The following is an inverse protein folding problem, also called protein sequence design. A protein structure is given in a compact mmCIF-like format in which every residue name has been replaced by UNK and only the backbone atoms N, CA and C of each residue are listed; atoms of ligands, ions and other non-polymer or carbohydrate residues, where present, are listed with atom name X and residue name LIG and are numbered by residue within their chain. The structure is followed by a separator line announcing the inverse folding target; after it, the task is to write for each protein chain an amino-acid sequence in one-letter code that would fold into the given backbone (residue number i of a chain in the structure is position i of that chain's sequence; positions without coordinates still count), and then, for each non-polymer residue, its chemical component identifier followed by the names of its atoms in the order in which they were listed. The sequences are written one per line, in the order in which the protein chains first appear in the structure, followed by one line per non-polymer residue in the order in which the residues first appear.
data_IF_686387559260
#
_entry.id   IF_686387559260
#
_cell.length_a   1.000
_cell.length_b   1.000
_cell.length_c   1.000
_cell.angle_alpha   90.00
_cell.angle_beta   90.00
_cell.angle_gamma   90.00
#
_symmetry.space_group_name_H-M   'P 1'
#
loop_
_entity.id
_entity.type
_entity.pdbx_description
1 polymer ?
#
# COMPACT_ATOMS: atom_id res chain seq x y z
N UNK A 1 -22.12 41.47 5.47
CA UNK A 1 -21.91 39.93 5.04
C UNK A 1 -20.82 39.54 4.56
N UNK A 2 -19.67 38.89 5.58
CA UNK A 2 -18.50 38.25 5.36
C UNK A 2 -19.17 36.79 4.55
N UNK A 3 -18.99 36.88 3.86
CA UNK A 3 -19.19 35.29 2.93
C UNK A 3 -18.23 34.45 3.35
N UNK A 4 -18.34 33.61 4.76
CA UNK A 4 -17.25 32.82 5.30
C UNK A 4 -16.74 31.98 4.19
N UNK A 5 -15.71 31.87 4.05
CA UNK A 5 -14.60 31.13 3.14
C UNK A 5 -14.82 29.77 3.10
N UNK A 6 -15.07 28.89 2.26
CA UNK A 6 -15.50 27.90 2.33
C UNK A 6 -14.05 27.19 2.96
N UNK A 7 -13.96 25.77 3.93
CA UNK A 7 -13.64 25.05 4.58
C UNK A 7 -12.18 24.67 3.47
N UNK A 8 -11.36 24.75 3.43
CA UNK A 8 -9.79 23.86 2.77
C UNK A 8 -10.07 22.39 2.54
N UNK A 9 -10.36 22.06 3.15
CA UNK A 9 -10.69 20.83 3.41
C UNK A 9 -12.29 19.73 2.15
N UNK A 10 -13.31 21.43 2.03
CA UNK A 10 -14.37 21.21 0.58
C UNK A 10 -13.97 21.80 -0.14
N UNK A 11 -13.06 22.70 -0.35
CA UNK A 11 -12.60 23.00 -1.50
C UNK A 11 -11.70 21.26 -2.07
N UNK A 12 -11.02 20.94 -1.44
CA UNK A 12 -10.19 19.73 -1.44
C UNK A 12 -10.93 18.83 -2.26
N UNK A 13 -12.19 18.69 -1.55
CA UNK A 13 -13.25 17.73 -1.73
C UNK A 13 -13.71 17.56 -2.95
N UNK A 14 -14.28 19.01 -3.35
CA UNK A 14 -14.76 19.39 -4.69
C UNK A 14 -13.48 19.23 -5.55
N UNK A 15 -12.11 19.92 -5.40
CA UNK A 15 -11.31 19.64 -6.86
C UNK A 15 -11.11 17.78 -7.05
N UNK A 16 -11.18 16.89 -5.93
CA UNK A 16 -10.86 15.71 -5.57
C UNK A 16 -12.14 15.14 -6.46
N UNK A 17 -13.11 15.44 -6.20
CA UNK A 17 -14.27 14.86 -6.85
C UNK A 17 -14.53 15.41 -8.80
N UNK A 18 -14.16 16.47 -8.47
CA UNK A 18 -14.14 16.71 -10.09
C UNK A 18 -13.04 15.84 -10.94
N UNK A 19 -11.98 15.90 -10.63
CA UNK A 19 -11.21 14.72 -11.34
C UNK A 19 -11.51 13.65 -11.47
N UNK A 20 -12.31 12.91 -10.38
CA UNK A 20 -12.91 11.12 -10.01
C UNK A 20 -13.94 11.29 -11.26
N UNK A 21 -14.86 12.41 -11.22
CA UNK A 21 -15.36 12.19 -12.63
C UNK A 21 -15.03 12.15 -13.84
N UNK A 22 -14.26 12.74 -14.22
CA UNK A 22 -13.64 13.24 -15.37
C UNK A 22 -12.56 11.75 -15.90
N UNK A 23 -12.13 11.07 -14.80
CA UNK A 23 -11.77 9.91 -14.86
C UNK A 23 -12.80 9.06 -14.92
N UNK A 24 -13.56 8.60 -14.64
CA UNK A 24 -14.33 7.45 -14.98
C UNK A 24 -14.95 6.92 -15.84
N UNK A 25 -14.81 5.88 -15.93
CA UNK A 25 -14.73 4.77 -17.66
C UNK A 25 -16.52 5.14 -17.91
N UNK A 26 -16.70 5.66 -19.38
CA UNK A 26 -17.78 5.51 -19.96
C UNK A 26 -17.98 6.50 -21.06
N UNK A 27 -18.40 5.76 -22.13
CA UNK A 27 -18.33 7.04 -23.20
C UNK A 27 -19.93 7.97 -23.55
N UNK A 28 -20.59 7.41 -22.43
CA UNK A 28 -21.76 8.00 -22.26
C UNK A 28 -21.83 8.74 -20.99
N UNK A 29 -22.38 9.68 -21.31
CA UNK A 29 -22.58 10.81 -19.64
C UNK A 29 -23.22 10.06 -18.76
N UNK A 30 -24.33 9.52 -19.38
CA UNK A 30 -25.31 9.05 -18.06
C UNK A 30 -24.68 7.62 -17.46
N UNK A 31 -23.95 6.32 -17.97
CA UNK A 31 -23.17 5.77 -17.33
C UNK A 31 -22.63 6.20 -16.28
N UNK A 32 -21.36 7.49 -16.56
CA UNK A 32 -20.05 7.78 -15.30
C UNK A 32 -21.63 8.19 -14.55
N UNK A 33 -22.53 8.98 -14.40
CA UNK A 33 -23.18 10.07 -13.50
C UNK A 33 -23.66 8.61 -12.90
N UNK A 34 -24.05 7.68 -13.33
CA UNK A 34 -24.66 6.51 -12.03
C UNK A 34 -23.26 6.21 -11.33
N UNK A 35 -22.30 5.88 -12.03
CA UNK A 35 -20.77 5.05 -11.42
C UNK A 35 -20.70 6.28 -9.90
N UNK A 36 -20.85 7.35 -10.73
CA UNK A 36 -20.26 8.44 -9.75
C UNK A 36 -20.90 8.95 -8.62
N UNK A 37 -22.50 8.50 -8.41
CA UNK A 37 -23.53 8.30 -7.91
C UNK A 37 -23.01 7.27 -6.89
N UNK A 38 -23.23 5.63 -6.96
CA UNK A 38 -22.71 5.11 -6.56
C UNK A 38 -21.51 5.14 -5.77
N UNK A 39 -20.68 5.59 -6.40
CA UNK A 39 -19.30 5.93 -5.45
C UNK A 39 -19.61 6.97 -4.24
N UNK A 40 -20.43 7.86 -4.22
CA UNK A 40 -20.54 9.00 -3.50
C UNK A 40 -21.68 8.68 -2.55
N UNK A 41 -22.46 7.66 -2.52
CA UNK A 41 -23.13 6.90 -1.95
C UNK A 41 -22.52 6.31 -0.81
N UNK A 42 -21.35 4.84 -1.69
CA UNK A 42 -20.59 4.32 -0.67
C UNK A 42 -19.58 5.07 -0.26
N UNK A 43 -19.18 6.17 -0.48
CA UNK A 43 -18.15 6.91 0.60
C UNK A 43 -19.10 7.84 1.68
N UNK A 44 -20.49 7.84 1.63
CA UNK A 44 -21.16 8.69 3.03
C UNK A 44 -21.34 10.44 1.87
N UNK A 45 -21.20 10.06 0.94
CA UNK A 45 -21.07 11.59 0.28
C UNK A 45 -22.46 11.68 -0.32
N UNK A 46 -23.65 10.91 -0.81
CA UNK A 46 -24.70 10.89 -1.52
C UNK A 46 -25.65 11.88 -1.08
N UNK A 47 -25.78 12.38 0.19
CA UNK A 47 -26.89 13.44 0.28
C UNK A 47 -26.43 14.60 0.13
N UNK A 48 -24.77 15.05 0.29
CA UNK A 48 -24.38 16.19 0.69
C UNK A 48 -23.59 16.44 -0.99
N UNK A 49 -23.67 16.05 -1.86
CA UNK A 49 -22.84 16.16 -3.31
C UNK A 49 -24.29 15.68 -4.22
N UNK A 50 -24.49 16.75 -4.90
CA UNK A 50 -25.04 16.99 -6.34
C UNK A 50 -24.42 17.03 -7.37
N UNK A 51 -24.35 16.62 -8.64
CA UNK A 51 -24.44 16.78 -10.08
C UNK A 51 -25.58 17.75 -10.65
N UNK A 52 -25.42 18.72 -10.91
CA UNK A 52 -25.46 19.86 -12.20
C UNK A 52 -25.75 18.97 -13.03
N UNK A 53 -26.29 19.50 -14.19
CA UNK A 53 -26.56 19.43 -15.81
C UNK A 53 -25.32 19.24 -16.69
N UNK A 54 -24.60 19.90 -16.12
CA UNK A 54 -23.10 19.87 -16.86
C UNK A 54 -21.97 19.23 -16.27
N UNK A 55 -22.05 18.11 -15.30
CA UNK A 55 -20.96 18.02 -14.95
C UNK A 55 -20.32 18.68 -13.33
N UNK A 56 -21.24 19.91 -13.26
CA UNK A 56 -20.74 20.69 -11.82
C UNK A 56 -21.06 19.75 -10.50
N UNK A 57 -20.13 20.12 -9.87
CA UNK A 57 -20.65 19.59 -8.53
C UNK A 57 -20.38 20.16 -7.52
N UNK A 58 -21.89 20.29 -7.06
CA UNK A 58 -22.38 21.13 -6.06
C UNK A 58 -22.36 20.75 -4.56
N UNK A 59 -21.74 21.44 -3.47
CA UNK A 59 -22.21 20.24 -2.19
C UNK A 59 -23.29 21.73 -1.19
N UNK A 60 -23.96 20.80 -0.87
CA UNK A 60 -24.86 21.11 -0.30
C UNK A 60 -25.01 22.19 0.85
N UNK A 61 -24.73 23.62 1.07
CA UNK A 61 -24.83 24.10 2.48
C UNK A 61 -25.32 23.38 3.54
N UNK A 62 -26.27 22.55 3.27
CA UNK A 62 -27.26 22.39 4.40
C UNK A 62 -26.82 20.50 4.97
N UNK A 63 -26.18 20.18 4.22
CA UNK A 63 -25.49 19.06 4.48
C UNK A 63 -24.18 19.12 5.27
N UNK A 64 -23.65 20.20 5.21
CA UNK A 64 -22.28 20.48 5.92
C UNK A 64 -22.19 20.12 7.29
N UNK A 65 -22.74 20.90 8.04
CA UNK A 65 -22.80 20.45 9.34
C UNK A 65 -23.00 18.79 9.82
N UNK A 66 -23.55 18.39 9.09
CA UNK A 66 -23.43 16.99 9.30
C UNK A 66 -22.61 15.80 8.73
N UNK A 67 -21.66 16.13 7.66
CA UNK A 67 -20.87 15.43 6.88
C UNK A 67 -20.23 15.62 7.86
N UNK A 68 -20.08 14.25 7.83
CA UNK A 68 -18.39 13.32 8.35
C UNK A 68 -17.25 13.10 7.68
N UNK A 69 -16.24 14.16 6.83
CA UNK A 69 -15.92 13.80 6.18
C UNK A 69 -14.05 13.23 6.34
N UNK A 70 -13.88 13.41 7.79
CA UNK A 70 -12.73 12.23 8.25
C UNK A 70 -13.37 10.88 7.42
N UNK A 71 -14.40 10.45 7.80
CA UNK A 71 -14.91 9.11 7.25
C UNK A 71 -15.11 8.99 5.54
N UNK A 72 -15.62 10.32 5.00
CA UNK A 72 -15.36 10.42 3.53
C UNK A 72 -13.90 10.08 3.14
N UNK A 73 -13.34 10.35 3.40
CA UNK A 73 -11.86 10.40 3.07
C UNK A 73 -11.53 9.14 3.45
N UNK A 74 -11.25 8.30 4.34
CA UNK A 74 -11.21 6.96 4.98
C UNK A 74 -12.10 6.22 3.49
N UNK A 75 -12.95 6.30 3.05
CA UNK A 75 -13.76 5.73 2.68
C UNK A 75 -13.45 5.61 0.85
N UNK A 76 -13.26 6.44 0.83
CA UNK A 76 -12.64 6.50 -0.69
C UNK A 76 -11.42 6.37 -1.07
N UNK A 77 -10.21 6.47 0.19
CA UNK A 77 -9.11 5.31 -0.24
C UNK A 77 -9.31 3.95 -0.01
N UNK A 78 -10.04 3.88 0.83
CA UNK A 78 -10.40 1.96 0.95
C UNK A 78 -11.37 1.76 -0.69
N UNK A 79 -12.00 2.53 -1.43
CA UNK A 79 -12.71 2.48 -2.27
C UNK A 79 -11.74 2.27 -3.79
N UNK A 80 -11.34 3.42 -3.14
CA UNK A 80 -9.76 3.65 -5.05
C UNK A 80 -8.90 2.65 -5.00
N UNK A 81 -8.27 2.44 -3.24
CA UNK A 81 -7.21 1.61 -3.25
C UNK A 81 -6.02 1.91 -3.74
N UNK A 82 -5.28 0.90 -4.52
CA UNK A 82 -3.94 1.59 -5.86
C UNK A 82 -4.35 2.02 -6.59
N UNK A 83 -5.75 2.43 -7.08
CA UNK A 83 -6.14 2.67 -8.54
C UNK A 83 -5.94 4.17 -8.88
N UNK A 84 -6.21 4.93 -7.86
CA UNK A 84 -5.68 6.51 -8.47
C UNK A 84 -4.54 6.58 -8.95
N UNK A 85 -4.59 7.28 -10.56
CA UNK A 85 -3.48 7.85 -11.02
C UNK A 85 -2.79 8.95 -10.57
N UNK A 86 -1.86 9.63 -11.01
CA UNK A 86 -0.85 10.20 -10.50
C UNK A 86 -1.66 11.73 -9.81
N UNK A 87 -2.67 12.07 -10.92
CA UNK A 87 -3.22 13.31 -10.68
C UNK A 87 -4.71 13.06 -9.81
N UNK A 88 -5.07 12.37 -9.29
CA UNK A 88 -6.15 11.98 -8.63
C UNK A 88 -5.49 11.74 -7.31
N UNK A 89 -4.34 11.06 -7.32
CA UNK A 89 -3.77 10.82 -6.05
C UNK A 89 -3.15 11.63 -5.33
N UNK A 90 -2.82 13.01 -6.08
CA UNK A 90 -2.11 14.21 -5.00
C UNK A 90 -3.26 15.24 -5.07
N UNK A 91 -4.61 15.17 -5.67
CA UNK A 91 -5.98 15.66 -5.13
C UNK A 91 -6.39 15.06 -3.63
N UNK A 92 -5.88 13.39 -3.95
CA UNK A 92 -6.28 13.01 -2.28
C UNK A 92 -5.70 12.94 -1.14
N UNK A 93 -4.03 12.77 -1.55
CA UNK A 93 -3.08 13.64 -0.42
C UNK A 93 -3.55 15.19 0.16
N UNK A 94 -3.94 15.87 -0.90
CA UNK A 94 -4.31 17.21 -0.49
C UNK A 94 -5.74 17.02 0.16
N UNK A 95 -6.80 16.80 -0.17
CA UNK A 95 -7.82 16.28 0.85
C UNK A 95 -7.87 15.34 1.83
N UNK A 96 -7.11 14.97 1.92
CA UNK A 96 -6.55 14.43 3.21
C UNK A 96 -5.93 14.96 3.97
N UNK A 97 -4.93 15.66 3.92
CA UNK A 97 -4.05 16.90 4.95
C UNK A 97 -4.76 17.81 4.87
N UNK A 98 -5.97 18.56 4.49
CA UNK A 98 -6.32 19.10 5.06
C UNK A 98 -7.72 18.94 5.83
N UNK A 99 -8.84 17.56 5.54
CA UNK A 99 -9.66 16.91 6.44
C UNK A 99 -8.57 16.51 7.88
N UNK A 100 -6.98 16.37 7.77
CA UNK A 100 -6.96 15.96 9.06
C UNK A 100 -6.19 17.05 10.44
N UNK A 101 -6.06 18.23 9.17
CA UNK A 101 -5.43 19.77 9.91
C UNK A 101 -6.90 20.09 10.68
N UNK A 102 -8.32 20.38 9.82
CA UNK A 102 -9.03 20.93 10.51
C UNK A 102 -9.59 19.96 11.64
N UNK A 103 -9.77 18.69 11.23
CA UNK A 103 -10.26 17.76 12.47
C UNK A 103 -9.11 18.00 13.80
N UNK A 104 -7.85 17.85 13.60
CA UNK A 104 -7.20 17.81 14.83
C UNK A 104 -6.94 19.57 15.34
N UNK A 105 -7.42 20.58 14.57
CA UNK A 105 -7.77 21.91 15.03
C UNK A 105 -8.90 22.13 15.99
N UNK A 106 -9.89 21.34 15.98
CA UNK A 106 -10.99 21.20 16.64
C UNK A 106 -10.68 19.88 17.96
N UNK A 107 -10.11 18.70 17.66
CA UNK A 107 -9.95 17.96 18.70
C UNK A 107 -8.62 17.22 18.41
N UNK A 108 -7.04 17.42 18.68
CA UNK A 108 -6.09 16.77 18.84
C UNK A 108 -6.36 15.30 18.86
N UNK A 109 -6.66 15.14 20.17
CA UNK A 109 -6.71 13.57 20.52
C UNK A 109 -7.69 13.00 19.46
N UNK A 110 -8.79 13.58 19.08
CA UNK A 110 -9.67 12.53 18.20
C UNK A 110 -8.86 12.38 17.02
N UNK A 111 -8.52 13.29 16.52
CA UNK A 111 -7.69 13.39 14.99
C UNK A 111 -6.69 12.25 15.28
N UNK A 112 -5.99 12.45 16.09
CA UNK A 112 -4.79 11.21 16.50
C UNK A 112 -5.12 9.90 16.51
N UNK A 113 -6.59 9.65 17.52
CA UNK A 113 -7.06 8.04 17.31
C UNK A 113 -7.58 7.83 15.71
N UNK A 114 -8.23 8.85 14.68
CA UNK A 114 -8.60 8.08 14.13
C UNK A 114 -7.69 8.19 12.81
N UNK A 115 -6.60 8.95 13.10
CA UNK A 115 -4.91 8.37 12.25
C UNK A 115 -4.44 7.23 12.75
N UNK A 116 -4.45 6.95 13.98
CA UNK A 116 -4.01 4.96 14.27
C UNK A 116 -5.03 4.21 13.96
N UNK A 117 -6.51 4.28 13.38
CA UNK A 117 -7.39 3.95 13.18
C UNK A 117 -7.30 3.73 11.60
N UNK A 118 -6.72 4.59 10.76
CA UNK A 118 -6.09 4.47 10.08
C UNK A 118 -5.19 3.46 9.17
N UNK A 119 -4.02 4.32 9.78
CA UNK A 119 -2.93 3.29 10.46
C UNK A 119 -3.03 2.01 10.26
N UNK A 120 -3.82 1.72 10.65
CA UNK A 120 -4.21 -0.45 11.31
C UNK A 120 -4.81 -0.70 9.66
N UNK A 121 -5.88 -0.21 9.48
CA UNK A 121 -7.04 -0.15 8.16
C UNK A 121 -6.21 -0.46 6.78
N UNK A 122 -5.42 0.47 6.48
CA UNK A 122 -4.99 1.40 5.25
C UNK A 122 -3.39 1.75 5.69
N UNK A 123 -2.38 1.50 6.39
CA UNK A 123 -1.20 2.26 6.35
C UNK A 123 -0.47 2.21 5.01
N UNK A 124 -0.46 0.86 4.74
CA UNK A 124 -0.01 0.62 3.32
C UNK A 124 0.54 1.63 2.43
N UNK A 125 -1.81 1.96 2.09
CA UNK A 125 -1.70 2.77 1.37
C UNK A 125 -1.76 4.20 1.02
N UNK A 126 -1.73 4.74 2.96
CA UNK A 126 -1.18 5.89 3.28
C UNK A 126 0.33 6.27 2.75
N UNK A 127 1.30 5.17 3.56
CA UNK A 127 2.40 5.23 3.11
C UNK A 127 2.70 5.24 1.48
N UNK A 128 2.58 4.16 0.95
CA UNK A 128 3.04 4.67 -0.56
C UNK A 128 2.42 5.73 -1.09
N UNK A 129 0.86 6.28 -0.96
CA UNK A 129 0.79 7.78 -1.31
C UNK A 129 1.52 8.80 -0.70
N UNK A 130 2.42 8.83 0.09
CA UNK A 130 3.43 9.52 0.51
C UNK A 130 2.24 10.67 1.44
N UNK A 131 1.45 10.24 2.22
CA UNK A 131 0.81 11.00 3.16
C UNK A 131 1.18 11.19 4.07
N UNK A 132 2.15 9.61 4.99
CA UNK A 132 3.03 9.87 6.02
C UNK A 132 4.38 10.53 6.00
N UNK A 133 4.87 10.75 5.13
CA UNK A 133 5.83 11.28 4.73
C UNK A 133 5.29 13.34 5.18
N UNK A 134 4.10 13.38 4.32
CA UNK A 134 3.98 14.73 4.53
C UNK A 134 2.90 15.31 5.52
N UNK A 135 2.50 14.55 7.17
CA UNK A 135 1.89 14.61 7.79
C UNK A 135 2.80 15.54 8.68
N UNK A 136 2.24 16.83 9.62
CA UNK A 136 3.16 17.27 10.74
C UNK A 136 4.27 16.82 11.63
N UNK A 137 5.29 17.05 11.49
CA UNK A 137 6.27 16.36 12.15
C UNK A 137 6.20 16.40 14.05
N UNK A 138 5.06 16.57 14.17
CA UNK A 138 4.79 15.84 16.11
C UNK A 138 3.69 15.16 16.04
N UNK A 139 3.35 14.48 15.16
CA UNK A 139 2.58 13.78 14.76
C UNK A 139 3.56 12.41 15.24
N UNK A 140 3.38 11.17 15.88
CA UNK A 140 3.97 10.34 16.10
C UNK A 140 3.69 9.10 15.39
N UNK A 141 4.90 8.59 14.61
CA UNK A 141 4.71 7.43 14.04
C UNK A 141 5.20 6.25 14.30
N UNK A 142 4.33 5.28 14.34
CA UNK A 142 5.22 3.61 14.99
C UNK A 142 6.59 3.50 13.87
N UNK A 143 7.33 3.26 14.57
CA UNK A 143 8.80 2.54 13.92
C UNK A 143 8.59 1.72 12.78
N UNK A 144 7.88 0.78 12.68
CA UNK A 144 7.40 0.61 11.41
C UNK A 144 7.84 1.43 9.88
N UNK A 145 7.00 2.11 9.87
CA UNK A 145 6.65 3.46 9.14
C UNK A 145 7.53 4.27 8.79
N UNK A 146 8.57 4.01 9.34
CA UNK A 146 10.64 4.69 9.46
C UNK A 146 11.07 3.63 8.55
N UNK A 147 10.76 2.73 9.38
CA UNK A 147 11.55 1.08 8.37
C UNK A 147 11.36 0.96 6.91
N UNK A 148 9.94 0.46 7.11
CA UNK A 148 9.49 0.28 5.75
C UNK A 148 8.42 1.60 4.51
N UNK A 149 9.85 2.09 4.41
CA UNK A 149 9.53 2.83 3.36
C UNK A 149 9.11 2.98 1.90
N UNK A 150 7.94 3.05 1.10
CA UNK A 150 7.75 2.89 -0.13
C UNK A 150 8.70 2.60 -1.07
N UNK A 151 9.28 1.35 -1.56
CA UNK A 151 10.27 0.90 -2.47
C UNK A 151 11.33 0.46 -2.00
N UNK A 152 11.67 0.58 -0.65
CA UNK A 152 12.71 0.23 0.05
C UNK A 152 12.98 -1.81 -0.11
N UNK A 153 14.01 -1.91 0.26
CA UNK A 153 14.53 -3.10 0.43
C UNK A 153 15.28 -3.23 2.09
N UNK A 154 14.94 -4.65 2.34
CA UNK A 154 15.39 -5.40 3.84
C UNK A 154 15.84 -6.81 3.59
N UNK A 155 17.04 -6.53 3.46
CA UNK A 155 17.87 -7.90 3.71
C UNK A 155 17.85 -8.38 4.57
N UNK A 156 17.56 -9.50 5.67
CA UNK A 156 17.67 -10.28 6.63
C UNK A 156 18.67 -11.83 6.46
N UNK A 157 19.73 -11.41 7.38
CA UNK A 157 20.82 -12.83 7.03
C UNK A 157 20.12 -13.49 8.66
N UNK A 158 19.68 -14.53 8.65
CA UNK A 158 18.48 -15.27 9.39
C UNK A 158 18.85 -16.97 9.22
N UNK A 159 19.18 -17.54 9.85
CA UNK A 159 19.22 -19.49 9.95
C UNK A 159 17.30 -19.44 9.42
N UNK A 160 16.58 -19.35 9.60
CA UNK A 160 15.03 -19.25 9.85
C UNK A 160 14.85 -17.70 9.63
N UNK A 161 13.29 -17.70 9.18
CA UNK A 161 12.98 -16.63 8.77
C UNK A 161 12.15 -15.94 9.30
N UNK A 162 12.26 -16.19 10.69
CA UNK A 162 11.51 -15.72 12.29
C UNK A 162 11.26 -13.94 12.46
N UNK A 163 12.40 -13.66 11.51
CA UNK A 163 12.43 -11.90 11.81
C UNK A 163 11.70 -10.95 10.51
N UNK A 164 12.20 -12.01 9.16
CA UNK A 164 11.26 -11.44 8.44
C UNK A 164 9.95 -11.67 8.18
N UNK A 165 8.99 -12.58 9.10
CA UNK A 165 7.63 -12.83 8.60
C UNK A 165 7.01 -12.04 10.23
N UNK A 166 8.21 -11.99 11.19
CA UNK A 166 7.73 -11.34 12.13
C UNK A 166 7.45 -9.12 11.60
N UNK A 167 8.35 -9.04 10.90
CA UNK A 167 8.68 -7.80 10.30
C UNK A 167 7.05 -7.61 9.19
N UNK A 168 6.79 -8.78 8.35
CA UNK A 168 5.69 -8.94 7.75
C UNK A 168 4.77 -8.71 8.56
N UNK A 169 4.34 -9.60 9.15
CA UNK A 169 3.30 -9.42 10.61
C UNK A 169 2.92 -8.18 11.02
N UNK A 170 4.19 -7.28 11.54
CA UNK A 170 4.06 -6.41 12.22
C UNK A 170 3.46 -5.18 10.96
N UNK A 171 3.78 -5.28 9.62
CA UNK A 171 3.25 -4.48 8.67
C UNK A 171 1.73 -5.32 7.69
N UNK A 172 1.57 -6.41 7.89
CA UNK A 172 -0.43 -6.16 8.19
C UNK A 172 -1.10 -6.05 9.25
N UNK A 173 -0.77 -5.69 10.50
CA UNK A 173 -0.86 -5.01 11.34
C UNK A 173 -1.84 -3.63 11.27
N UNK A 174 -0.53 -3.23 10.31
CA UNK A 174 -0.53 -1.78 9.83
C UNK A 174 -1.52 -1.33 8.73
N UNK A 175 -1.75 -2.24 8.14
CA UNK A 175 -2.83 -2.20 6.63
C UNK A 175 -2.03 -2.49 5.89
N UNK A 176 -0.87 -2.95 5.43
CA UNK A 176 0.42 -3.26 4.37
C UNK A 176 -0.95 -4.55 3.93
N UNK A 177 -0.62 -4.91 2.57
CA UNK A 177 -1.10 -6.05 2.09
C UNK A 177 0.66 -7.22 1.75
N UNK A 178 0.15 -8.41 2.48
CA UNK A 178 1.62 -8.78 2.16
C UNK A 178 1.32 -10.15 0.95
N UNK A 179 2.66 -10.48 0.64
CA UNK A 179 2.23 -11.48 -0.74
C UNK A 179 4.26 -11.99 -0.44
N UNK A 180 3.84 -13.56 -0.18
CA UNK A 180 5.58 -14.22 0.67
C UNK A 180 5.18 -15.32 -1.16
N UNK A 181 6.82 -15.24 -1.04
CA UNK A 181 7.14 -16.84 -1.82
C UNK A 181 8.28 -17.46 -1.09
N UNK A 182 7.74 -18.37 -0.89
CA UNK A 182 8.59 -19.00 0.62
C UNK A 182 8.45 -20.81 -0.21
N UNK A 183 9.69 -21.35 1.11
CA UNK A 183 9.93 -22.29 0.57
C UNK A 183 9.32 -23.73 1.22
N UNK A 184 8.07 -23.19 1.92
CA UNK A 184 7.39 -23.72 3.08
C UNK A 184 5.79 -23.82 2.11
N UNK A 185 5.10 -24.96 3.00
CA UNK A 185 3.91 -25.21 2.46
C UNK A 185 2.94 -23.74 3.02
N UNK A 186 2.01 -23.35 2.32
CA UNK A 186 1.26 -22.20 2.85
C UNK A 186 0.59 -21.95 4.04
N UNK A 187 -0.17 -23.72 4.23
CA UNK A 187 -0.53 -23.93 5.34
C UNK A 187 0.00 -23.55 7.19
N UNK A 188 1.50 -24.20 6.60
CA UNK A 188 2.19 -23.86 7.75
C UNK A 188 2.71 -22.39 8.36
N UNK A 189 3.01 -21.43 7.04
CA UNK A 189 3.14 -20.13 7.42
C UNK A 189 1.85 -19.59 7.92
N UNK A 190 0.72 -19.56 7.25
CA UNK A 190 -0.46 -19.24 8.07
C UNK A 190 -0.33 -19.53 9.67
N UNK A 191 -0.47 -20.67 9.96
CA UNK A 191 -0.10 -21.36 11.23
C UNK A 191 0.59 -20.84 11.98
N UNK A 192 1.84 -20.26 11.38
CA UNK A 192 3.11 -20.38 12.43
C UNK A 192 3.28 -18.66 12.44
N UNK A 193 3.05 -17.76 11.51
CA UNK A 193 3.32 -16.51 11.51
C UNK A 193 1.92 -15.96 11.33
N UNK A 194 0.42 -16.46 12.03
CA UNK A 194 -0.23 -15.50 12.00
C UNK A 194 -0.97 -14.62 10.57
N UNK A 195 -0.51 -15.00 9.57
CA UNK A 195 -0.95 -14.41 7.96
C UNK A 195 -1.84 -14.70 7.37
N UNK A 196 -3.19 -15.02 7.95
CA UNK A 196 -4.46 -15.57 7.59
C UNK A 196 -4.69 -15.02 6.13
N UNK A 197 -4.71 -13.57 6.05
CA UNK A 197 -5.21 -12.98 4.91
C UNK A 197 -4.33 -12.62 3.55
N UNK A 198 -2.91 -13.10 3.69
CA UNK A 198 -1.80 -12.88 2.88
C UNK A 198 -1.48 -13.54 1.70
N UNK A 199 -1.28 -13.20 0.83
CA UNK A 199 -1.19 -13.89 -0.57
C UNK A 199 0.25 -14.61 -0.58
N UNK A 200 0.14 -16.15 -0.55
CA UNK A 200 1.11 -17.01 -0.26
C UNK A 200 1.34 -18.07 -1.43
N UNK A 201 2.62 -18.04 -2.46
CA UNK A 201 3.15 -18.17 -2.73
C UNK A 201 4.02 -19.85 -2.65
N UNK A 202 4.03 -21.00 -2.69
CA UNK A 202 4.98 -22.04 -2.20
C UNK A 202 5.44 -22.52 -3.77
N UNK A 203 7.12 -22.43 -3.50
CA UNK A 203 8.09 -22.20 -4.21
C UNK A 203 8.41 -23.70 -4.18
N UNK A 204 8.13 -24.52 -5.15
CA UNK A 204 8.14 -26.08 -5.34
C UNK A 204 7.99 -26.43 -6.55
N UNK A 205 8.38 -27.90 -6.78
CA UNK A 205 8.51 -28.24 -8.13
C UNK A 205 7.32 -29.27 -8.12
N UNK A 206 6.34 -29.37 -6.66
CA UNK A 206 5.28 -30.18 -6.93
C UNK A 206 4.35 -29.83 -6.96
N UNK A 207 3.30 -30.57 -8.09
CA UNK A 207 2.24 -30.17 -8.53
C UNK A 207 0.91 -30.88 -7.54
N UNK A 208 0.72 -29.73 -6.97
CA UNK A 208 -0.77 -29.89 -5.81
C UNK A 208 -1.81 -29.02 -6.34
N UNK A 209 -2.57 -28.78 -5.26
CA UNK A 209 -4.10 -27.80 -5.28
C UNK A 209 -3.42 -26.41 -5.13
N UNK A 210 -2.71 -25.90 -4.03
CA UNK A 210 -2.23 -24.46 -3.55
C UNK A 210 -1.46 -23.84 -4.99
N UNK A 211 -1.58 -22.69 -4.23
CA UNK A 211 -1.05 -21.63 -5.55
C UNK A 211 0.98 -21.83 -5.72
N UNK A 212 1.35 -22.78 -6.57
CA UNK A 212 2.86 -22.77 -6.39
C UNK A 212 3.49 -21.81 -7.64
N UNK A 213 4.61 -21.90 -7.49
CA UNK A 213 5.92 -21.59 -8.88
C UNK A 213 7.33 -22.09 -8.37
N UNK A 214 7.33 -22.68 -9.53
CA UNK A 214 8.75 -23.78 -9.31
C UNK A 214 10.15 -22.52 -9.29
N UNK A 215 11.07 -23.27 -8.69
CA UNK A 215 12.39 -21.99 -8.58
C UNK A 215 13.04 -22.08 -9.87
N UNK A 216 12.96 -22.48 -11.25
CA UNK A 216 13.36 -21.87 -12.13
C UNK A 216 12.38 -21.06 -12.95
N UNK A 217 11.55 -20.47 -12.51
CA UNK A 217 9.96 -19.67 -13.33
C UNK A 217 10.87 -18.26 -12.71
N UNK A 218 11.65 -17.90 -12.88
CA UNK A 218 12.40 -16.40 -12.38
C UNK A 218 10.99 -15.72 -13.27
N UNK A 219 10.80 -15.55 -14.73
CA UNK A 219 9.42 -14.65 -15.09
C UNK A 219 8.39 -14.56 -14.20
N UNK A 220 7.82 -15.83 -14.20
CA UNK A 220 6.81 -15.61 -13.43
C UNK A 220 6.74 -15.09 -11.86
N UNK A 221 8.02 -15.36 -11.25
CA UNK A 221 8.16 -14.80 -10.05
C UNK A 221 8.18 -13.19 -10.24
N UNK A 222 9.62 -12.64 -11.34
CA UNK A 222 9.19 -11.03 -11.47
C UNK A 222 7.59 -10.47 -11.85
N UNK A 223 6.34 -11.42 -12.82
CA UNK A 223 5.29 -10.84 -12.99
C UNK A 223 4.39 -10.75 -11.85
N UNK A 224 4.06 -11.96 -11.19
CA UNK A 224 3.69 -12.28 -9.69
C UNK A 224 4.03 -10.22 -9.03
N UNK A 225 5.30 -10.54 -8.56
CA UNK A 225 5.40 -8.99 -8.20
C UNK A 225 5.45 -7.88 -8.80
N UNK A 226 5.08 -8.02 -9.92
CA UNK A 226 4.80 -6.53 -10.56
C UNK A 226 3.39 -6.31 -10.77
N UNK A 227 2.67 -7.41 -10.45
CA UNK A 227 1.07 -7.36 -10.33
C UNK A 227 1.20 -6.66 -8.83
N UNK A 228 1.88 -6.90 -7.69
CA UNK A 228 1.64 -6.23 -6.57
C UNK A 228 1.66 -4.91 -6.72
N UNK A 229 0.57 -4.04 -6.28
CA UNK A 229 -0.01 -3.17 -6.27
C UNK A 229 0.47 -2.09 -4.39
N UNK A 230 0.24 -0.84 -4.67
CA UNK A 230 1.10 0.19 -3.66
C UNK A 230 0.35 0.03 -2.60
N UNK A 231 1.24 -0.13 -1.51
CA UNK A 231 1.15 0.01 -0.05
C UNK A 231 1.43 -1.82 0.47
N UNK A 232 2.32 -2.51 -0.53
CA UNK A 232 2.26 -4.02 -0.36
C UNK A 232 3.76 -4.23 0.17
N UNK A 233 3.42 -5.38 0.49
CA UNK A 233 5.08 -6.00 1.42
C UNK A 233 5.07 -7.18 -0.15
N UNK A 234 6.21 -7.42 0.00
CA UNK A 234 6.97 -8.65 -0.55
C UNK A 234 7.97 -9.65 -0.27
N UNK A 235 7.33 -10.59 0.47
CA UNK A 235 8.81 -11.61 1.25
C UNK A 235 9.21 -12.57 0.66
N UNK A 236 10.39 -12.76 0.39
CA UNK A 236 10.95 -14.17 -0.10
C UNK A 236 12.09 -14.69 1.15
N UNK A 237 11.54 -16.07 1.09
CA UNK A 237 11.96 -16.72 2.33
C UNK A 237 12.92 -17.95 1.42
N UNK A 238 13.03 -17.70 0.51
CA UNK A 238 13.40 -19.11 -0.11
C UNK A 238 14.84 -18.57 -0.82
N UNK A 239 15.79 -17.71 -1.14
CA UNK A 239 16.85 -17.69 -1.58
C UNK A 239 17.61 -18.81 -1.61
N UNK A 240 17.57 -19.91 -1.36
CA UNK A 240 18.61 -20.71 -1.44
C UNK A 240 18.37 -21.92 -2.21
N UNK A 241 16.87 -21.73 -2.29
CA UNK A 241 15.95 -22.62 -3.15
C UNK A 241 16.01 -22.11 -4.98
N UNK A 242 15.88 -21.03 -4.73
CA UNK A 242 16.16 -20.46 -5.72
C UNK A 242 17.43 -20.38 -6.71
N UNK A 243 18.62 -20.40 -5.99
CA UNK A 243 20.10 -20.10 -5.62
C UNK A 243 20.65 -21.73 -6.36
N UNK A 244 19.92 -22.57 -5.46
CA UNK A 244 20.14 -24.23 -5.88
C UNK A 244 20.25 -24.14 -7.64
N UNK A 245 19.01 -23.73 -7.72
CA UNK A 245 18.33 -24.01 -9.30
C UNK A 245 19.31 -23.21 -10.29
N UNK A 246 19.53 -22.02 -9.74
CA UNK A 246 19.72 -21.11 -11.33
C UNK A 246 21.28 -20.08 -10.86
N UNK A 247 21.57 -20.85 -10.11
CA UNK A 247 23.53 -20.66 -9.64
C UNK A 247 23.15 -19.22 -8.60
N UNK A 248 24.34 -18.87 -7.99
CA UNK A 248 24.42 -17.46 -7.96
C UNK A 248 24.21 -16.26 -8.12
N UNK A 249 24.79 -15.94 -9.42
CA UNK A 249 24.90 -15.20 -10.35
C UNK A 249 23.00 -14.57 -11.08
N UNK A 250 22.62 -16.09 -11.32
CA UNK A 250 21.06 -15.73 -11.60
C UNK A 250 20.11 -15.53 -10.80
N UNK A 251 20.34 -15.87 -8.96
CA UNK A 251 19.27 -15.76 -8.24
C UNK A 251 20.00 -14.36 -8.07
N UNK A 252 21.22 -13.47 -7.58
CA UNK A 252 21.04 -12.39 -7.39
C UNK A 252 21.01 -11.37 -8.42
N UNK A 253 21.27 -11.50 -9.70
CA UNK A 253 20.39 -10.39 -10.92
C UNK A 253 18.60 -10.77 -10.69
N UNK A 254 18.06 -11.90 -10.71
CA UNK A 254 16.72 -12.02 -10.62
C UNK A 254 16.54 -11.06 -9.32
N UNK A 255 16.99 -10.99 -7.86
CA UNK A 255 16.47 -10.00 -6.71
C UNK A 255 16.75 -8.46 -6.87
N UNK A 256 18.19 -8.16 -8.06
CA UNK A 256 18.19 -6.82 -8.36
C UNK A 256 16.91 -6.20 -9.05
N UNK A 257 16.33 -7.29 -10.17
CA UNK A 257 15.33 -7.55 -11.08
C UNK A 257 14.08 -6.59 -9.93
N UNK A 258 13.94 -7.57 -9.19
CA UNK A 258 12.74 -7.21 -7.83
C UNK A 258 12.67 -5.89 -6.92
N UNK A 259 14.35 -6.45 -7.26
CA UNK A 259 14.77 -4.42 -6.52
C UNK A 259 13.91 -3.10 -6.94
N UNK A 260 14.18 -3.49 -8.65
CA UNK A 260 13.97 -2.35 -9.47
C UNK A 260 12.15 -2.52 -9.23
N UNK A 261 11.73 -3.27 -9.73
CA UNK A 261 10.22 -3.32 -9.81
C UNK A 261 9.43 -2.96 -8.38
N UNK A 262 10.29 -3.09 -7.09
CA UNK A 262 9.54 -2.88 -5.88
C UNK A 262 9.78 -1.25 -5.65
N UNK A 263 10.80 -0.71 -6.08
CA UNK A 263 11.22 0.70 -6.40
C UNK A 263 10.15 1.12 -7.31
N UNK A 264 9.52 1.06 -8.39
CA UNK A 264 9.02 1.55 -9.41
C UNK A 264 7.40 1.15 -9.04
N UNK A 265 6.74 0.49 -8.17
CA UNK A 265 5.23 -0.07 -7.74
C UNK A 265 5.20 0.63 -6.39
N UNK A 266 6.66 1.11 -5.51
CA UNK A 266 6.42 1.50 -4.13
C UNK A 266 6.06 0.66 -3.30
N UNK A 267 5.90 -0.83 -3.65
CA UNK A 267 6.24 -1.99 -2.92
C UNK A 267 7.39 -2.25 -2.12
N UNK A 268 7.44 -2.69 -0.85
CA UNK A 268 8.86 -2.59 -0.14
C UNK A 268 8.80 -4.70 -0.51
N UNK A 269 10.24 -4.44 -0.53
CA UNK A 269 10.97 -6.24 -0.72
C UNK A 269 11.38 -6.39 0.59
N UNK A 270 10.73 -7.75 1.27
CA UNK A 270 12.02 -8.42 2.36
C UNK A 270 12.32 -9.13 1.89
N UNK A 271 13.70 -9.76 2.10
CA UNK A 271 14.58 -11.01 1.71
C UNK A 271 14.81 -11.31 2.86
N UNK A 272 15.35 -13.11 3.33
CA UNK A 272 15.41 -13.76 4.20
C UNK A 272 16.46 -14.50 3.79
N UNK A 273 17.78 -14.52 4.07
CA UNK A 273 18.64 -15.16 3.23
C UNK A 273 19.35 -16.02 5.23
N UNK A 274 19.70 -17.43 4.62
CA UNK A 274 20.86 -18.18 5.68
C UNK A 274 22.17 -17.36 5.27
N UNK A 275 22.71 -17.02 5.99
CA UNK A 275 24.07 -16.44 6.03
C UNK A 275 25.37 -17.77 5.82
N UNK A 276 24.79 -18.88 6.68
CA UNK A 276 25.63 -19.75 6.54
C UNK A 276 25.71 -21.05 5.80
N UNK A 277 24.80 -21.05 4.67
CA UNK A 277 24.39 -21.45 2.92
C UNK A 277 25.19 -20.53 1.89
N UNK A 278 25.72 -19.83 2.25
CA UNK A 278 26.91 -18.41 1.54
C UNK A 278 27.95 -18.29 1.61
N UNK A 279 29.07 -18.37 1.02
CA UNK A 279 30.45 -17.81 1.00
C UNK A 279 30.65 -16.38 1.05
N UNK A 280 31.80 -15.99 1.83
CA UNK A 280 31.69 -14.86 2.08
C UNK A 280 31.43 -13.80 1.55
N UNK A 281 32.44 -13.94 0.08
CA UNK A 281 32.27 -13.28 -1.30
C UNK A 281 30.69 -12.73 -1.99
N UNK A 282 30.22 -14.01 -1.72
CA UNK A 282 28.64 -14.60 -1.94
C UNK A 282 27.56 -12.81 -1.04
N UNK A 283 27.60 -12.95 0.24
CA UNK A 283 27.32 -12.00 1.26
C UNK A 283 27.47 -10.45 0.84
N UNK A 284 28.94 -10.27 0.19
CA UNK A 284 29.66 -8.86 0.13
C UNK A 284 28.80 -8.97 -0.77
N UNK A 285 28.62 -9.43 -2.24
CA UNK A 285 27.99 -9.22 -3.36
C UNK A 285 26.76 -8.95 -3.03
N UNK A 286 25.89 -9.46 -2.36
CA UNK A 286 24.63 -9.43 -1.42
C UNK A 286 24.37 -8.17 -1.27
N UNK A 287 25.01 -8.13 -0.17
CA UNK A 287 24.65 -6.44 0.47
C UNK A 287 25.17 -5.92 -0.18
N UNK A 288 25.98 -5.22 -1.08
CA UNK A 288 26.48 -4.77 -2.13
C UNK A 288 25.07 -4.33 -3.58
N UNK A 289 24.57 -5.06 -3.91
CA UNK A 289 23.69 -5.11 -4.55
C UNK A 289 21.89 -4.72 -3.97
N UNK A 290 22.05 -4.87 -2.63
CA UNK A 290 20.30 -5.36 -2.08
C UNK A 290 20.68 -4.83 -0.29
N UNK A 291 21.93 -4.56 0.28
CA UNK A 291 22.24 -3.52 1.30
C UNK A 291 21.60 -2.40 1.14
N UNK A 292 20.69 -1.80 1.67
CA UNK A 292 20.15 -0.78 1.62
C UNK A 292 21.00 -0.32 2.77
N UNK A 293 21.85 1.13 2.80
CA UNK A 293 22.47 1.59 3.18
C UNK A 293 21.52 2.01 3.86
N UNK A 294 22.14 1.16 5.63
CA UNK A 294 21.70 1.92 6.32
C UNK A 294 22.60 3.28 6.93
N UNK A 295 21.60 4.62 6.92
CA UNK A 295 22.35 5.62 7.33
C UNK A 295 21.34 6.32 8.63
#
# INVERSE_FOLDING_TARGET
MERTAEPPSILALKSFLHELLLALPGKELGENVIEFQRFLKNVGLGDAVSLGEKGNISIEPSALPSLNLPEAARKILLYLGDQMDPVLSELYVKLFLETYEEFRSSSEPAANIWLGQLLRDCGGLLSGYGIIDRLPKNVKMPQLFQLMKPGSIHLRKEEKPAESYALVKEAVNYGFKAFCVTKLEPSKIRYRYGLKNSEIIWLTFKKVKERTITPDDLAGMSSFVSSVGLGSVVLFDCFQEIKVVNGFKGALEFFRELRTICAKNKSILVISINPMKLTEEQLSALDQALGGREK
#
